data_IF_574414008062
#
_entry.id   IF_574414008062
#
_cell.length_a   1.000
_cell.length_b   1.000
_cell.length_c   1.000
_cell.angle_alpha   90.00
_cell.angle_beta   90.00
_cell.angle_gamma   90.00
#
_symmetry.space_group_name_H-M   'P 1'
#
loop_
_entity.id
_entity.type
_entity.pdbx_description
1 polymer ?
#
# COMPACT_ATOMS: atom_id res chain seq x y z
N UNK A 1 21.28 -3.44 -33.96
CA UNK A 1 20.41 -2.88 -32.13
C UNK A 1 21.92 -3.35 -30.86
N UNK A 2 21.73 -2.32 -29.83
CA UNK A 2 22.15 -2.79 -28.78
C UNK A 2 21.32 -3.43 -28.18
N UNK A 3 21.51 -5.14 -27.58
CA UNK A 3 20.67 -5.48 -26.51
C UNK A 3 20.85 -4.88 -25.33
N UNK A 4 19.82 -4.41 -24.72
CA UNK A 4 19.74 -3.95 -23.82
C UNK A 4 20.02 -5.11 -22.26
N UNK A 5 21.46 -5.19 -21.57
CA UNK A 5 22.25 -6.14 -20.90
C UNK A 5 21.64 -5.61 -19.16
N UNK A 6 21.21 -4.85 -19.22
CA UNK A 6 21.06 -4.49 -17.82
C UNK A 6 19.41 -4.72 -17.30
N UNK A 7 18.30 -5.15 -17.40
CA UNK A 7 17.02 -5.31 -17.09
C UNK A 7 16.99 -4.53 -15.76
N UNK A 8 17.61 -4.79 -14.60
CA UNK A 8 17.94 -4.35 -13.52
C UNK A 8 17.53 -2.64 -13.27
N UNK A 9 18.48 -2.04 -13.77
CA UNK A 9 18.46 -0.81 -13.58
C UNK A 9 17.41 0.18 -14.54
N UNK A 10 16.77 -0.47 -15.37
CA UNK A 10 15.66 0.26 -15.97
C UNK A 10 14.28 -0.22 -16.09
N UNK A 11 14.11 -1.21 -15.05
CA UNK A 11 13.12 -2.27 -14.52
C UNK A 11 11.59 -0.69 -14.74
N UNK A 12 10.95 -0.87 -15.12
CA UNK A 12 9.86 0.31 -15.03
C UNK A 12 9.39 0.11 -13.84
N UNK A 13 9.28 0.79 -12.59
CA UNK A 13 8.71 0.93 -11.84
C UNK A 13 7.18 1.18 -11.84
N UNK A 14 6.31 -0.11 -11.59
CA UNK A 14 5.38 0.66 -12.77
C UNK A 14 3.75 1.03 -12.56
N UNK A 15 3.76 0.96 -10.90
CA UNK A 15 2.21 0.99 -10.44
C UNK A 15 1.97 1.01 -8.54
N UNK A 16 1.39 1.81 -8.30
CA UNK A 16 0.67 1.85 -7.06
C UNK A 16 0.27 0.58 -6.26
N UNK A 17 0.87 -0.50 -5.53
CA UNK A 17 0.25 -1.54 -4.95
C UNK A 17 1.52 -2.58 -5.78
N UNK A 18 2.26 -2.21 -6.32
CA UNK A 18 3.24 -3.50 -7.33
C UNK A 18 3.56 -4.19 -5.80
N UNK A 19 4.37 -5.21 -6.14
CA UNK A 19 5.35 -5.94 -5.23
C UNK A 19 6.51 -5.25 -6.00
N UNK A 20 7.47 -5.00 -4.90
CA UNK A 20 8.97 -4.04 -5.26
C UNK A 20 9.95 -4.83 -5.17
N UNK A 21 10.28 -6.26 -4.60
CA UNK A 21 11.24 -7.35 -4.15
C UNK A 21 10.50 -8.61 -5.12
N UNK A 22 11.56 -9.28 -4.73
CA UNK A 22 11.57 -11.13 -5.07
C UNK A 22 11.36 -11.74 -3.86
N UNK A 23 11.44 -11.50 -2.52
CA UNK A 23 12.12 -11.55 -1.50
C UNK A 23 10.36 -12.19 -1.16
N UNK A 24 10.82 -12.61 0.14
CA UNK A 24 9.59 -13.22 0.96
C UNK A 24 8.68 -12.64 1.19
N UNK A 25 7.24 -12.89 1.19
CA UNK A 25 6.02 -11.53 0.85
C UNK A 25 5.10 -12.93 2.16
N UNK A 26 3.94 -12.21 2.13
CA UNK A 26 2.94 -12.72 2.53
C UNK A 26 1.65 -11.57 2.29
N UNK A 27 0.80 -12.46 1.41
CA UNK A 27 -0.12 -11.62 1.18
C UNK A 27 -1.44 -12.33 1.56
N UNK A 28 -2.48 -11.09 2.42
CA UNK A 28 -3.46 -11.97 2.86
C UNK A 28 -4.62 -11.63 1.13
N UNK A 29 -5.03 -12.86 0.54
CA UNK A 29 -5.96 -12.78 -0.70
C UNK A 29 -7.17 -12.65 -0.27
N UNK A 30 -8.48 -12.10 -1.38
CA UNK A 30 -9.88 -12.56 -1.26
C UNK A 30 -10.54 -11.75 0.28
N UNK A 31 -9.43 -10.45 0.62
CA UNK A 31 -10.43 -9.48 1.14
C UNK A 31 -11.81 -9.12 0.90
N UNK A 32 -12.92 -8.52 1.70
CA UNK A 32 -14.07 -7.68 0.81
C UNK A 32 -13.73 -6.70 1.21
N UNK A 33 -13.96 -5.89 0.03
CA UNK A 33 -14.00 -4.67 0.23
C UNK A 33 -15.01 -3.58 1.04
N UNK A 34 -15.01 -3.14 2.03
CA UNK A 34 -16.26 -2.50 2.31
C UNK A 34 -16.67 -0.87 2.08
N UNK A 35 -15.65 -0.37 0.68
CA UNK A 35 -15.46 0.59 0.10
C UNK A 35 -14.62 0.57 -1.23
N UNK A 36 -14.64 1.42 -1.45
CA UNK A 36 -13.44 2.11 -2.53
C UNK A 36 -12.37 1.81 -2.00
N UNK A 37 -11.49 1.16 -2.56
CA UNK A 37 -10.20 1.14 -2.24
C UNK A 37 -8.74 0.99 -3.45
N UNK A 38 -8.09 1.98 -3.35
CA UNK A 38 -7.08 2.52 -4.55
C UNK A 38 -5.54 1.29 -3.78
N UNK A 39 -5.38 0.80 -5.40
CA UNK A 39 -4.21 0.48 -4.68
C UNK A 39 -3.13 1.58 -4.20
N UNK A 40 -1.90 0.72 -3.86
CA UNK A 40 -0.98 1.48 -2.78
C UNK A 40 -1.09 2.04 -1.77
N UNK A 41 -2.46 2.51 -1.40
CA UNK A 41 -3.38 3.06 -0.13
C UNK A 41 -3.15 1.92 1.11
N UNK A 42 -3.10 2.44 1.93
CA UNK A 42 -2.96 1.82 3.32
C UNK A 42 -4.45 1.16 3.64
N UNK A 43 -4.49 -0.17 4.35
CA UNK A 43 -5.91 -0.76 4.43
C UNK A 43 -5.58 -0.74 6.00
N UNK A 44 -6.82 -0.80 6.50
CA UNK A 44 -7.74 -1.11 7.69
C UNK A 44 -8.63 -2.39 7.53
N UNK A 45 -8.32 -3.03 8.73
CA UNK A 45 -9.37 -4.04 9.03
C UNK A 45 -10.93 -3.41 9.27
N UNK A 46 -11.64 -4.04 9.38
CA UNK A 46 -12.87 -3.47 9.50
C UNK A 46 -13.51 -4.66 10.90
N UNK A 47 -13.37 -6.06 9.95
CA UNK A 47 -14.03 -7.16 10.34
C UNK A 47 -13.75 -8.54 9.94
N UNK A 48 -14.49 -9.64 10.52
CA UNK A 48 -14.53 -10.52 10.07
C UNK A 48 -15.59 -11.79 9.65
N UNK A 49 -16.16 -11.48 8.39
CA UNK A 49 -17.57 -12.34 8.32
C UNK A 49 -17.57 -12.82 7.11
N UNK A 50 -18.05 -14.12 6.79
CA UNK A 50 -18.50 -15.00 5.83
C UNK A 50 -17.03 -15.89 5.73
N UNK A 51 -16.57 -15.98 7.27
CA UNK A 51 -14.91 -16.12 6.81
C UNK A 51 -14.08 -15.83 6.18
N UNK A 52 -14.67 -14.06 5.73
CA UNK A 52 -13.44 -13.78 5.34
C UNK A 52 -13.49 -12.37 5.97
N UNK A 53 -12.02 -11.24 5.67
CA UNK A 53 -11.85 -10.34 6.23
C UNK A 53 -12.38 -9.18 5.57
N UNK A 54 -13.05 -8.27 6.20
CA UNK A 54 -13.50 -7.35 5.62
C UNK A 54 -12.72 -6.05 6.01
N UNK A 55 -11.93 -5.06 4.72
CA UNK A 55 -11.26 -4.24 4.55
C UNK A 55 -11.49 -2.75 4.08
N UNK A 56 -10.97 -1.79 4.75
CA UNK A 56 -11.50 -0.53 4.04
C UNK A 56 -10.23 0.37 3.79
N UNK A 57 -10.11 1.26 2.72
CA UNK A 57 -9.17 2.80 2.84
C UNK A 57 -8.68 3.28 3.83
N UNK A 58 -7.66 3.47 4.51
CA UNK A 58 -8.01 3.99 6.01
C UNK A 58 -8.01 5.96 5.34
N UNK A 59 -9.17 6.05 6.70
CA UNK A 59 -10.00 7.67 6.16
C UNK A 59 -9.91 7.89 7.52
N UNK A 60 -9.72 7.58 8.84
CA UNK A 60 -9.98 8.03 10.09
C UNK A 60 -9.06 7.82 11.30
N UNK A 61 -9.03 8.40 11.81
CA UNK A 61 -8.11 8.16 13.51
C UNK A 61 -8.47 7.42 13.51
N UNK A 62 -9.55 6.31 13.97
CA UNK A 62 -10.22 5.35 14.23
C UNK A 62 -9.01 3.83 13.54
N UNK A 63 -9.13 4.50 12.30
CA UNK A 63 -8.55 3.24 11.81
C UNK A 63 -7.09 2.50 11.90
N UNK A 64 -6.53 3.53 12.62
CA UNK A 64 -4.79 2.83 13.35
C UNK A 64 -4.74 2.13 13.98
N UNK A 65 -5.72 1.59 14.80
CA UNK A 65 -5.77 0.57 15.53
C UNK A 65 -5.64 -0.21 14.97
N UNK A 66 -6.13 -0.35 13.42
CA UNK A 66 -6.53 -1.95 12.77
C UNK A 66 -6.16 -2.13 11.57
N UNK A 67 -4.59 -1.11 11.42
CA UNK A 67 -4.19 -1.01 10.16
C UNK A 67 -3.43 -2.65 9.68
N UNK A 68 -3.50 -2.81 8.44
CA UNK A 68 -3.58 -4.47 8.15
C UNK A 68 -2.23 -4.77 7.44
N UNK A 69 -2.10 -3.54 6.19
CA UNK A 69 -1.26 -3.64 5.00
C UNK A 69 -1.65 -2.88 3.81
N UNK A 70 -0.95 -3.01 2.81
CA UNK A 70 -0.87 -1.85 1.62
C UNK A 70 -1.85 -2.67 0.46
N UNK A 71 -2.37 -2.53 0.05
CA UNK A 71 -3.75 -2.78 -1.16
C UNK A 71 -2.96 -2.66 -2.19
N UNK A 72 -2.38 -4.50 -2.58
CA UNK A 72 -1.68 -4.83 -3.72
C UNK A 72 -2.97 -4.10 -5.11
N UNK A 73 -1.91 -4.23 -6.28
CA UNK A 73 -2.59 -3.60 -7.58
C UNK A 73 -2.73 -5.71 -7.60
N UNK A 74 -3.77 -5.64 -8.33
CA UNK A 74 -4.13 -6.99 -9.53
C UNK A 74 -4.35 -6.62 -10.98
N UNK A 75 -4.22 -7.48 -11.80
CA UNK A 75 -4.88 -7.57 -13.18
C UNK A 75 -5.54 -7.61 -13.24
N UNK A 76 -6.47 -8.12 -12.01
CA UNK A 76 -8.20 -8.55 -12.60
C UNK A 76 -8.88 -7.24 -12.31
N UNK A 77 -9.87 -6.47 -13.44
CA UNK A 77 -11.02 -5.60 -13.14
C UNK A 77 -11.12 -4.51 -12.83
N UNK A 78 -9.80 -3.71 -12.30
CA UNK A 78 -9.91 -2.39 -11.87
C UNK A 78 -10.03 -1.26 -12.93
N UNK A 79 -11.10 -1.68 -13.92
CA UNK A 79 -11.23 -0.84 -14.87
C UNK A 79 -11.01 1.09 -14.45
N UNK A 80 -11.76 1.49 -13.31
CA UNK A 80 -11.98 2.84 -12.87
C UNK A 80 -10.10 3.31 -12.01
N UNK A 81 -9.61 1.89 -11.70
CA UNK A 81 -8.39 2.30 -11.02
C UNK A 81 -8.16 2.21 -9.53
N UNK A 82 -9.46 1.42 -8.88
CA UNK A 82 -9.65 1.00 -7.85
C UNK A 82 -10.17 0.32 -7.83
N UNK A 83 -10.40 -0.64 -6.56
CA UNK A 83 -11.68 -2.11 -6.28
C UNK A 83 -12.45 -1.54 -5.39
N UNK A 84 -13.93 -1.12 -6.18
CA UNK A 84 -14.80 -0.99 -5.81
C UNK A 84 -15.62 -2.31 -4.81
N UNK A 85 -16.77 -1.56 -3.94
CA UNK A 85 -17.19 -2.10 -2.92
C UNK A 85 -17.54 -3.66 -3.18
N UNK A 86 -17.28 -4.66 -2.36
CA UNK A 86 -17.84 -6.11 -2.43
C UNK A 86 -16.77 -6.68 -3.68
N UNK A 87 -15.45 -6.06 -4.21
CA UNK A 87 -14.74 -6.39 -4.82
C UNK A 87 -13.52 -7.55 -3.53
N UNK A 88 -12.96 -8.53 -4.22
CA UNK A 88 -12.02 -8.99 -3.63
C UNK A 88 -10.57 -8.66 -3.74
N UNK A 89 -10.52 -8.17 -2.48
CA UNK A 89 -8.90 -7.15 -2.34
C UNK A 89 -7.38 -8.25 -1.59
N UNK A 90 -6.45 -7.94 -2.41
CA UNK A 90 -5.30 -8.76 -2.20
C UNK A 90 -4.32 -7.69 -1.20
N UNK A 91 -4.13 -7.71 -0.41
CA UNK A 91 -3.40 -7.10 0.71
C UNK A 91 -1.99 -7.26 1.41
N UNK A 92 -1.14 -6.51 0.73
CA UNK A 92 0.40 -7.18 1.52
C UNK A 92 0.37 -6.98 3.00
N UNK A 93 0.62 -7.89 3.37
CA UNK A 93 0.84 -7.90 4.88
C UNK A 93 2.50 -7.78 5.17
N UNK A 94 3.18 -8.71 4.61
CA UNK A 94 4.44 -8.42 4.50
C UNK A 94 5.12 -8.76 3.41
N UNK A 95 6.60 -7.91 3.57
CA UNK A 95 7.49 -7.61 1.80
C UNK A 95 7.49 -6.19 1.98
N UNK A 96 7.91 -6.51 0.43
CA UNK A 96 8.24 -4.62 0.10
C UNK A 96 7.23 -4.63 -1.16
N UNK A 97 6.47 -3.49 -0.97
CA UNK A 97 5.42 -2.78 -2.09
C UNK A 97 5.76 -1.27 -2.17
N UNK A 98 4.99 -0.74 -3.25
CA UNK A 98 5.43 0.59 -3.80
C UNK A 98 3.90 1.25 -3.11
N UNK A 99 3.69 2.10 -2.12
CA UNK A 99 2.84 2.74 -1.20
C UNK A 99 2.85 4.22 -1.89
N UNK A 100 1.36 4.85 -2.12
CA UNK A 100 1.34 6.23 -2.45
C UNK A 100 1.21 6.82 -1.34
N UNK A 101 2.09 8.04 -1.84
CA UNK A 101 3.03 8.72 -0.55
C UNK A 101 2.57 10.13 -0.89
N UNK A 102 2.85 11.13 0.13
CA UNK A 102 2.54 12.73 0.10
C UNK A 102 4.56 13.22 -0.23
N UNK A 103 5.54 12.54 0.60
CA UNK A 103 6.77 12.81 0.33
C UNK A 103 6.80 13.01 -1.33
N UNK A 104 7.47 14.25 -1.23
CA UNK A 104 8.04 14.88 -2.69
C UNK A 104 9.15 14.55 -2.94
N UNK A 105 10.38 14.17 -2.21
CA UNK A 105 11.43 13.14 -2.64
C UNK A 105 11.98 12.19 -1.90
N UNK A 106 13.17 11.28 -2.13
CA UNK A 106 13.61 10.25 -2.08
C UNK A 106 13.71 9.94 -0.50
N UNK A 107 13.25 9.10 0.45
CA UNK A 107 13.00 8.89 1.94
C UNK A 107 14.33 8.54 2.51
N UNK A 108 14.65 8.82 3.56
CA UNK A 108 16.08 8.08 4.05
C UNK A 108 15.50 6.90 3.94
N UNK A 109 16.87 5.68 4.10
CA UNK A 109 16.27 4.47 3.92
C UNK A 109 16.01 4.11 5.91
N UNK A 110 15.40 3.22 5.94
CA UNK A 110 15.03 2.98 7.03
C UNK A 110 14.37 3.86 8.17
N UNK A 111 13.79 4.91 7.58
CA UNK A 111 12.73 5.83 8.43
C UNK A 111 11.36 5.39 8.22
N UNK A 112 11.29 5.56 9.85
CA UNK A 112 9.63 5.02 10.14
C UNK A 112 8.28 5.69 9.07
N UNK A 113 7.46 4.60 8.90
CA UNK A 113 6.54 4.67 8.44
C UNK A 113 4.84 6.01 9.02
N UNK A 114 4.54 6.44 8.92
CA UNK A 114 3.61 7.22 9.51
C UNK A 114 2.66 7.12 8.34
N UNK A 115 1.18 6.32 8.43
CA UNK A 115 -0.27 6.58 7.72
C UNK A 115 -1.42 7.93 8.09
N UNK A 116 -1.31 8.65 6.95
CA UNK A 116 -2.42 9.86 7.12
C UNK A 116 -4.09 8.67 7.18
N UNK A 117 -4.57 9.64 8.06
CA UNK A 117 -5.96 9.08 8.89
C UNK A 117 -6.90 10.13 8.37
N UNK A 118 -6.87 10.91 7.60
CA UNK A 118 -7.77 11.54 7.90
C UNK A 118 -7.22 13.17 6.75
N UNK A 119 -8.31 13.83 5.95
CA UNK A 119 -8.25 14.59 4.49
C UNK A 119 -7.83 14.15 3.59
N UNK A 120 -7.91 15.11 2.70
CA UNK A 120 -7.57 14.39 1.50
C UNK A 120 -6.61 12.93 0.83
N UNK A 121 -5.39 13.06 1.78
CA UNK A 121 -4.72 12.29 1.96
C UNK A 121 -4.52 10.62 2.85
N UNK A 122 -5.84 10.60 2.78
CA UNK A 122 -5.94 9.26 4.57
C UNK A 122 -5.99 8.50 3.34
N UNK A 123 -5.20 7.51 4.08
CA UNK A 123 -4.57 5.88 3.57
C UNK A 123 -3.33 6.20 2.67
N UNK A 124 -2.18 7.45 2.60
CA UNK A 124 -1.42 7.45 1.99
C UNK A 124 0.02 7.63 2.71
N UNK A 125 0.97 6.91 2.38
CA UNK A 125 1.94 6.86 3.79
C UNK A 125 3.10 8.35 3.57
N UNK A 126 3.35 8.79 4.98
CA UNK A 126 4.18 9.53 4.97
C UNK A 126 5.14 9.60 6.19
N UNK A 127 6.30 10.60 5.96
CA UNK A 127 7.60 10.10 7.39
C UNK A 127 7.05 11.60 8.43
N UNK A 128 6.11 12.37 8.45
CA UNK A 128 5.56 13.10 9.70
C UNK A 128 3.43 13.29 9.19
N UNK A 129 3.20 13.64 10.46
CA UNK A 129 1.35 13.56 10.65
C UNK A 129 0.83 12.41 10.59
N UNK A 130 -0.15 12.27 10.82
CA UNK A 130 -1.04 10.59 11.11
C UNK A 130 -0.79 9.69 11.67
N UNK A 131 -0.74 8.38 11.97
CA UNK A 131 -0.24 7.43 12.83
C UNK A 131 0.73 6.58 12.60
N UNK A 132 1.68 6.39 13.79
CA UNK A 132 2.71 5.50 12.96
C UNK A 132 2.58 4.08 12.53
N UNK A 133 3.12 3.56 11.59
CA UNK A 133 2.77 2.00 11.26
C UNK A 133 3.54 1.84 11.77
N UNK A 134 3.48 0.57 12.93
CA UNK A 134 4.76 -0.14 13.95
C UNK A 134 5.39 -1.20 12.79
N UNK A 135 6.75 -0.99 12.76
CA UNK A 135 7.23 -2.45 12.35
C UNK A 135 7.30 -1.67 10.33
N UNK A 136 6.98 -0.96 10.24
CA UNK A 136 7.32 -0.41 8.80
C UNK A 136 8.40 0.62 8.64
N UNK A 137 8.90 0.45 7.94
CA UNK A 137 10.08 1.08 7.05
C UNK A 137 10.30 1.45 5.87
N UNK A 138 10.67 2.93 5.63
CA UNK A 138 10.87 3.39 4.05
C UNK A 138 12.23 3.01 3.91
N UNK A 139 12.49 2.40 2.38
CA UNK A 139 14.01 1.88 1.80
C UNK A 139 14.91 2.89 1.38
N UNK A 140 14.25 4.18 1.18
CA UNK A 140 14.74 4.96 0.23
C UNK A 140 14.55 5.03 -1.14
N UNK A 141 13.61 4.14 -2.03
CA UNK A 141 13.42 4.02 -3.22
C UNK A 141 11.85 5.07 -3.25
N UNK A 142 12.27 5.98 -4.61
CA UNK A 142 11.07 6.56 -4.42
C UNK A 142 10.78 7.24 -6.16
N UNK A 143 9.71 7.04 -6.64
CA UNK A 143 9.30 7.31 -7.78
C UNK A 143 8.11 7.66 -8.18
N UNK A 144 7.92 8.26 -9.41
CA UNK A 144 6.10 8.94 -10.05
C UNK A 144 6.20 8.46 -10.87
N UNK A 145 4.63 7.59 -10.79
CA UNK A 145 3.76 7.42 -11.33
C UNK A 145 2.29 8.20 -12.30
N UNK A 146 2.08 8.11 -13.30
CA UNK A 146 0.84 8.91 -13.96
C UNK A 146 0.09 7.75 -13.81
N UNK A 147 -1.20 8.80 -13.57
CA UNK A 147 -2.47 7.83 -13.51
C UNK A 147 -3.14 7.76 -14.72
N UNK A 148 -4.71 7.29 -14.83
CA UNK A 148 -4.85 6.90 -16.01
C UNK A 148 -5.63 8.54 -16.29
N UNK A 149 -5.39 9.21 -15.06
CA UNK A 149 -6.14 10.64 -15.58
C UNK A 149 -5.41 11.43 -15.89
N UNK A 150 -3.77 11.28 -15.65
CA UNK A 150 -2.49 12.33 -16.20
C UNK A 150 -1.85 12.73 -14.78
N UNK A 151 -2.23 12.64 -13.76
CA UNK A 151 -1.66 12.93 -12.94
C UNK A 151 -0.56 12.23 -11.70
N UNK A 152 0.05 13.01 -11.78
CA UNK A 152 1.54 12.09 -11.35
C UNK A 152 1.35 12.05 -9.69
N UNK A 153 1.59 10.60 -9.21
CA UNK A 153 1.56 10.53 -7.80
C UNK A 153 2.89 9.47 -7.40
N UNK A 154 3.56 10.49 -6.37
CA UNK A 154 4.32 9.77 -5.97
C UNK A 154 4.25 8.33 -5.05
N UNK A 155 5.46 7.52 -5.31
CA UNK A 155 5.37 6.63 -4.59
C UNK A 155 6.79 6.37 -4.17
N UNK A 156 6.37 5.52 -2.84
CA UNK A 156 7.82 4.93 -1.59
C UNK A 156 7.74 3.45 -1.49
N UNK A 157 8.81 2.93 -1.96
CA UNK A 157 9.47 1.76 -1.29
C UNK A 157 8.92 1.42 -0.13
N UNK A 158 8.10 0.63 0.43
CA UNK A 158 7.83 0.68 2.10
C UNK A 158 8.37 -0.98 2.32
N UNK A 159 8.85 -1.26 3.20
CA UNK A 159 8.89 -2.60 3.86
C UNK A 159 7.96 -2.82 4.88
N UNK A 160 7.02 -3.88 5.01
CA UNK A 160 6.47 -4.35 5.93
C UNK A 160 6.31 -5.55 6.12
N UNK A 161 7.17 -5.22 8.17
CA UNK A 161 7.18 -6.39 8.89
C UNK A 161 7.12 -6.13 9.73
N UNK A 162 6.89 -6.61 10.86
CA UNK A 162 6.80 -7.30 12.11
C UNK A 162 5.66 -6.82 13.47
N UNK A 163 4.17 -6.44 12.81
CA UNK A 163 3.43 -6.44 13.81
C UNK A 163 3.19 -8.27 14.69
N UNK A 164 3.76 -7.86 15.61
CA UNK A 164 4.02 -9.62 16.59
C UNK A 164 2.84 -9.92 16.83
N UNK A 165 1.63 -8.97 16.57
CA UNK A 165 0.30 -9.53 17.30
C UNK A 165 -0.62 -9.12 16.07
N UNK A 166 -1.71 -10.09 15.62
CA UNK A 166 -2.81 -9.32 14.41
C UNK A 166 -3.67 -8.35 15.22
N UNK A 167 -3.94 -7.59 14.61
CA UNK A 167 -4.75 -6.48 15.46
C UNK A 167 -5.93 -6.96 16.12
N UNK A 168 -6.20 -6.53 17.27
CA UNK A 168 -7.58 -7.26 18.14
C UNK A 168 -8.51 -7.11 17.59
N UNK A 169 -9.40 -8.08 16.93
CA UNK A 169 -10.58 -7.63 16.98
C UNK A 169 -11.62 -6.90 18.17
N UNK A 170 -12.52 -6.10 17.68
CA UNK A 170 -13.33 -5.28 18.45
C UNK A 170 -14.20 -6.65 19.42
#
# INVERSE_FOLDING_TARGET
MPVQTSYDNDMQIAMPGMRSDSTHQITDGCNAAQGAIKPGYVVARVSNANDKRVVKQVSAAGDAANLMGICRFSHYGCVKGQYEAGDAVNVMTWGRIWAVTTLTAAPTMGTLVNVLTSGSDAGKVAVTGGSPALGWVLTGKFTTFTDHTGTAVNLAEVQIRNQTAEPVAP
#
